data_IF_919654246659
#
_entry.id   IF_919654246659
#
_cell.length_a   1.000
_cell.length_b   1.000
_cell.length_c   1.000
_cell.angle_alpha   90.00
_cell.angle_beta   90.00
_cell.angle_gamma   90.00
#
_symmetry.space_group_name_H-M   'P 1'
#
loop_
_entity.id
_entity.type
_entity.pdbx_description
1 polymer ?
#
# COMPACT_ATOMS: atom_id res chain seq x y z
N UNK A 1 58.29 -19.66 -0.44
CA UNK A 1 57.08 -18.90 -1.34
C UNK A 1 56.50 -17.94 0.24
N UNK A 2 56.37 -16.84 0.03
CA UNK A 2 55.88 -15.83 1.01
C UNK A 2 54.45 -16.11 1.41
N UNK A 3 54.24 -15.58 2.52
CA UNK A 3 52.68 -15.91 3.11
C UNK A 3 51.77 -14.43 2.26
N UNK A 4 52.70 -13.69 1.67
CA UNK A 4 51.74 -12.59 1.06
C UNK A 4 51.46 -13.62 -0.86
N UNK A 5 51.94 -14.14 -1.26
CA UNK A 5 51.81 -14.72 -2.57
C UNK A 5 50.42 -15.40 -1.94
N UNK A 6 50.21 -16.22 -0.90
CA UNK A 6 49.39 -17.34 -0.89
C UNK A 6 47.92 -16.02 -0.18
N UNK A 7 48.18 -14.88 -0.46
CA UNK A 7 47.04 -14.53 0.22
C UNK A 7 46.31 -13.44 -1.00
N UNK A 8 47.22 -13.33 -1.87
CA UNK A 8 46.94 -12.76 -3.28
C UNK A 8 46.09 -13.50 -4.41
N UNK A 9 46.87 -15.32 -3.97
CA UNK A 9 46.40 -16.09 -5.19
C UNK A 9 44.79 -16.69 -4.70
N UNK A 10 44.44 -16.45 -2.89
CA UNK A 10 43.04 -16.39 -2.35
C UNK A 10 42.23 -15.26 -2.96
N UNK A 11 42.45 -14.23 -3.03
CA UNK A 11 41.53 -13.32 -3.12
C UNK A 11 41.25 -13.64 -5.12
N UNK A 12 42.31 -13.94 -5.43
CA UNK A 12 42.25 -13.79 -7.00
C UNK A 12 41.28 -14.79 -7.70
N UNK A 13 40.97 -16.11 -6.87
CA UNK A 13 40.42 -17.21 -6.69
C UNK A 13 38.47 -17.10 -6.36
N UNK A 14 38.73 -15.91 -5.37
CA UNK A 14 37.74 -15.69 -4.82
C UNK A 14 36.85 -14.32 -5.94
N UNK A 15 37.52 -13.76 -6.74
CA UNK A 15 37.04 -13.06 -7.36
C UNK A 15 36.99 -13.67 -8.98
N UNK A 16 37.19 -14.75 -9.05
CA UNK A 16 36.90 -15.78 -10.17
C UNK A 16 35.40 -16.53 -9.83
N UNK A 17 35.29 -16.58 -8.93
CA UNK A 17 34.30 -17.44 -8.06
C UNK A 17 33.36 -16.74 -7.81
N UNK A 18 33.25 -15.33 -7.99
CA UNK A 18 32.35 -14.60 -7.51
C UNK A 18 31.63 -13.52 -9.10
N UNK A 19 32.55 -13.41 -9.62
CA UNK A 19 32.44 -13.49 -11.24
C UNK A 19 31.49 -14.59 -11.67
N UNK A 20 31.80 -16.07 -11.43
CA UNK A 20 31.69 -17.10 -12.32
C UNK A 20 29.71 -17.10 -11.80
N UNK A 21 29.50 -16.55 -9.99
CA UNK A 21 28.53 -16.52 -9.57
C UNK A 21 27.51 -15.60 -10.49
N UNK A 22 28.27 -13.91 -10.25
CA UNK A 22 27.15 -13.59 -11.06
C UNK A 22 27.15 -13.51 -12.76
N UNK A 23 27.68 -14.36 -13.28
CA UNK A 23 27.64 -14.68 -14.67
C UNK A 23 26.39 -15.90 -15.05
N UNK A 24 26.17 -16.75 -14.01
CA UNK A 24 25.34 -17.78 -13.55
C UNK A 24 23.95 -17.02 -13.28
N UNK A 25 23.99 -15.97 -12.71
CA UNK A 25 22.95 -15.43 -11.94
C UNK A 25 22.24 -14.38 -12.99
N UNK A 26 23.16 -13.75 -13.72
CA UNK A 26 22.33 -13.23 -14.88
C UNK A 26 21.58 -14.30 -16.07
N UNK A 27 22.18 -15.45 -16.46
CA UNK A 27 22.07 -16.23 -17.11
C UNK A 27 20.71 -16.63 -16.89
N UNK A 28 20.50 -17.29 -15.75
CA UNK A 28 19.06 -17.39 -15.08
C UNK A 28 18.59 -16.27 -15.10
N UNK A 29 18.20 -15.28 -14.80
CA UNK A 29 17.41 -14.02 -15.27
C UNK A 29 17.03 -13.76 -16.38
N UNK A 30 17.69 -13.98 -17.20
CA UNK A 30 17.64 -13.86 -18.87
C UNK A 30 16.45 -15.10 -19.19
N UNK A 31 17.15 -16.19 -18.89
CA UNK A 31 16.05 -17.53 -19.00
C UNK A 31 14.85 -17.60 -18.43
N UNK A 32 14.81 -16.70 -16.96
CA UNK A 32 13.64 -16.80 -16.68
C UNK A 32 12.58 -15.22 -17.31
N UNK A 33 13.27 -13.93 -17.87
CA UNK A 33 12.40 -13.61 -18.64
C UNK A 33 11.73 -13.56 -20.20
N UNK A 34 13.16 -14.83 -20.70
CA UNK A 34 12.52 -15.03 -21.95
C UNK A 34 11.20 -16.11 -22.00
N UNK A 35 11.08 -16.66 -20.80
CA UNK A 35 10.27 -17.94 -20.21
C UNK A 35 8.80 -16.76 -19.65
N UNK A 36 9.16 -15.56 -19.47
CA UNK A 36 7.78 -14.81 -18.98
C UNK A 36 7.04 -14.56 -20.71
N UNK A 37 8.53 -13.87 -21.26
CA UNK A 37 7.58 -13.19 -22.69
C UNK A 37 6.85 -14.32 -23.75
N UNK A 38 7.37 -15.36 -23.35
CA UNK A 38 6.68 -16.51 -24.25
C UNK A 38 5.58 -16.93 -23.58
N UNK A 39 5.35 -16.90 -22.43
CA UNK A 39 3.74 -17.25 -21.81
C UNK A 39 3.29 -15.96 -22.34
N UNK A 40 3.51 -14.62 -22.09
CA UNK A 40 2.80 -13.72 -22.61
C UNK A 40 2.17 -13.69 -24.29
N UNK A 41 3.37 -14.26 -24.80
CA UNK A 41 2.74 -14.69 -26.27
C UNK A 41 1.90 -15.74 -26.49
N UNK A 42 1.90 -16.62 -25.37
CA UNK A 42 0.95 -17.57 -25.65
C UNK A 42 -0.74 -17.40 -24.82
N UNK A 43 -0.42 -16.05 -23.62
CA UNK A 43 -2.00 -15.86 -23.14
C UNK A 43 -2.69 -14.73 -24.04
N UNK A 44 -1.72 -13.81 -24.81
CA UNK A 44 -2.13 -13.19 -26.01
C UNK A 44 -2.75 -14.03 -26.93
N UNK A 45 -2.51 -15.52 -27.28
CA UNK A 45 -3.12 -16.00 -28.54
C UNK A 45 -2.30 -15.66 -29.41
N UNK A 46 -1.01 -14.98 -29.57
CA UNK A 46 -0.08 -14.85 -30.32
C UNK A 46 1.31 -15.71 -30.71
N UNK A 47 0.59 -17.06 -30.57
CA UNK A 47 1.67 -18.20 -30.57
C UNK A 47 2.06 -18.42 -32.38
N UNK A 48 0.89 -18.69 -32.86
CA UNK A 48 0.83 -18.96 -34.08
C UNK A 48 1.96 -18.10 -34.75
N UNK A 49 1.71 -16.66 -34.83
CA UNK A 49 2.25 -15.60 -35.35
C UNK A 49 4.39 -15.75 -34.79
N UNK A 50 4.42 -16.00 -33.69
CA UNK A 50 5.56 -16.65 -32.94
C UNK A 50 6.37 -17.97 -33.80
N UNK A 51 5.29 -19.10 -34.35
CA UNK A 51 5.98 -20.08 -34.93
C UNK A 51 5.90 -19.44 -36.26
N UNK A 52 5.48 -19.06 -37.05
CA UNK A 52 5.58 -18.29 -38.21
C UNK A 52 6.62 -17.65 -38.47
N UNK A 53 7.31 -16.83 -37.39
CA UNK A 53 8.76 -16.09 -37.35
C UNK A 53 9.88 -16.88 -37.38
N UNK A 54 9.62 -18.25 -36.29
CA UNK A 54 10.54 -19.13 -35.78
C UNK A 54 10.92 -20.47 -37.26
N UNK A 55 9.99 -20.46 -38.11
CA UNK A 55 9.77 -21.36 -39.48
C UNK A 55 10.77 -20.21 -40.44
N UNK A 56 10.42 -18.64 -40.23
CA UNK A 56 11.25 -18.21 -41.38
C UNK A 56 13.11 -17.98 -40.46
N UNK A 57 13.15 -17.92 -38.98
CA UNK A 57 14.14 -17.66 -38.18
C UNK A 57 13.84 -18.69 -37.26
N UNK A 58 15.18 -19.32 -37.75
CA UNK A 58 15.84 -20.79 -37.13
C UNK A 58 16.40 -20.24 -35.26
N UNK A 59 16.84 -19.19 -35.39
CA UNK A 59 17.03 -18.38 -34.03
C UNK A 59 15.89 -17.70 -32.97
N UNK A 60 15.27 -17.62 -34.03
CA UNK A 60 13.50 -17.05 -32.94
C UNK A 60 13.05 -17.97 -31.98
N UNK A 61 12.32 -17.39 -30.83
CA UNK A 61 12.99 -16.11 -30.21
C UNK A 61 14.24 -16.71 -29.08
N UNK A 62 14.89 -17.34 -29.48
CA UNK A 62 15.82 -17.82 -28.04
C UNK A 62 17.05 -16.54 -28.04
N UNK A 63 17.52 -15.98 -29.59
CA UNK A 63 18.03 -14.78 -29.61
C UNK A 63 17.72 -14.02 -29.43
N UNK A 64 16.34 -12.97 -29.39
CA UNK A 64 15.80 -12.02 -28.75
C UNK A 64 16.58 -11.69 -28.32
N UNK A 65 16.71 -10.13 -28.20
CA UNK A 65 17.02 -9.14 -27.05
C UNK A 65 15.97 -8.29 -26.97
N UNK A 66 15.71 -7.38 -26.06
CA UNK A 66 14.85 -6.45 -25.50
C UNK A 66 14.04 -5.63 -27.05
N UNK A 67 14.99 -5.26 -27.93
CA UNK A 67 14.44 -4.53 -29.02
C UNK A 67 14.05 -5.64 -30.36
N UNK A 68 13.97 -6.67 -29.99
CA UNK A 68 13.61 -7.82 -31.46
C UNK A 68 12.04 -8.22 -30.60
N UNK A 69 12.20 -8.42 -28.96
CA UNK A 69 10.73 -8.88 -28.20
C UNK A 69 9.53 -7.82 -28.56
N UNK A 70 10.52 -6.31 -28.52
CA UNK A 70 9.56 -4.86 -28.43
C UNK A 70 8.70 -4.72 -30.10
N UNK A 71 9.61 -5.15 -30.98
CA UNK A 71 9.31 -5.36 -32.48
C UNK A 71 8.28 -6.30 -32.81
N UNK A 72 8.17 -7.34 -32.60
CA UNK A 72 7.62 -8.66 -32.24
C UNK A 72 6.15 -8.18 -31.37
N UNK A 73 5.96 -7.47 -30.48
CA UNK A 73 5.05 -7.28 -29.73
C UNK A 73 3.96 -6.18 -30.98
N UNK A 74 4.80 -5.27 -30.83
CA UNK A 74 4.33 -4.28 -31.61
C UNK A 74 3.62 -4.62 -32.93
N UNK A 75 4.15 -5.52 -34.11
CA UNK A 75 3.97 -5.89 -35.50
C UNK A 75 2.80 -6.62 -35.18
N UNK A 76 3.06 -8.14 -33.67
CA UNK A 76 1.69 -8.41 -33.58
C UNK A 76 0.50 -7.90 -33.00
N UNK A 77 0.28 -7.05 -32.51
CA UNK A 77 -0.55 -6.31 -31.95
C UNK A 77 -1.34 -5.75 -33.15
N UNK A 78 -0.47 -5.58 -34.31
CA UNK A 78 -1.20 -4.51 -35.64
C UNK A 78 -1.52 -5.58 -36.18
N UNK A 79 -1.44 -7.03 -36.23
CA UNK A 79 -1.46 -8.28 -37.62
C UNK A 79 -2.69 -8.80 -36.75
N UNK A 80 -2.75 -9.51 -35.64
CA UNK A 80 -4.03 -10.54 -34.44
C UNK A 80 -4.86 -9.32 -34.31
N UNK A 81 -5.13 -8.35 -34.79
CA UNK A 81 -6.77 -7.74 -34.40
C UNK A 81 -7.81 -8.55 -34.57
N UNK A 82 -8.31 -9.40 -34.17
CA UNK A 82 -9.84 -9.77 -34.67
C UNK A 82 -10.51 -8.67 -33.61
N UNK A 83 -11.87 -8.62 -34.77
CA UNK A 83 -13.04 -7.22 -34.41
C UNK A 83 -13.56 -7.25 -33.06
N UNK A 84 -12.71 -7.67 -31.95
CA UNK A 84 -13.46 -6.75 -30.26
C UNK A 84 -12.20 -5.88 -30.10
N UNK A 85 -12.87 -5.08 -29.06
CA UNK A 85 -12.07 -2.93 -29.32
C UNK A 85 -11.33 -3.27 -28.35
N UNK A 86 -9.79 -3.96 -27.73
CA UNK A 86 -8.80 -3.78 -27.34
C UNK A 86 -8.09 -2.38 -27.75
N UNK A 87 -8.17 -1.22 -27.16
CA UNK A 87 -7.28 -0.23 -26.48
C UNK A 87 -6.31 0.27 -27.46
N UNK A 88 -6.86 1.43 -28.33
CA UNK A 88 -6.59 2.83 -27.85
C UNK A 88 -4.87 2.56 -29.15
N UNK A 89 -5.18 2.34 -30.68
CA UNK A 89 -4.60 3.38 -31.26
C UNK A 89 -5.57 2.89 -32.84
N UNK A 90 -6.13 4.00 -33.78
CA UNK A 90 -6.53 3.88 -34.70
C UNK A 90 -6.29 5.00 -35.16
N UNK A 91 -5.09 5.73 -35.84
CA UNK A 91 -5.06 6.84 -36.77
C UNK A 91 -6.47 6.44 -38.00
N UNK A 92 -7.19 7.06 -37.76
CA UNK A 92 -8.33 7.03 -38.84
C UNK A 92 -8.96 8.49 -39.03
N UNK A 93 -9.34 8.16 -40.39
CA UNK A 93 -10.01 10.18 -40.52
C UNK A 93 -10.97 10.67 -39.61
N UNK A 94 -10.99 12.27 -39.05
CA UNK A 94 -11.58 12.68 -38.55
C UNK A 94 -13.04 12.60 -37.77
N UNK A 95 -12.56 11.21 -36.82
CA UNK A 95 -14.12 11.10 -35.46
C UNK A 95 -14.46 12.13 -34.40
N UNK A 96 -13.75 13.12 -34.51
CA UNK A 96 -13.47 14.16 -33.09
C UNK A 96 -14.90 15.39 -33.51
N UNK A 97 -15.87 15.10 -34.62
CA UNK A 97 -17.13 16.04 -34.41
C UNK A 97 -18.54 14.77 -34.17
N UNK A 98 -18.31 13.68 -34.26
CA UNK A 98 -19.32 12.60 -33.21
C UNK A 98 -18.97 12.94 -31.72
N UNK A 99 -17.65 12.38 -31.34
CA UNK A 99 -17.22 12.29 -29.80
C UNK A 99 -17.39 13.87 -29.43
N UNK A 100 -17.32 14.72 -30.22
CA UNK A 100 -17.47 15.69 -29.37
C UNK A 100 -19.08 16.43 -29.27
N UNK A 101 -19.78 15.39 -30.33
CA UNK A 101 -21.19 16.30 -29.99
C UNK A 101 -21.77 15.22 -28.97
N UNK A 102 -21.43 14.00 -29.03
CA UNK A 102 -21.82 13.14 -27.74
C UNK A 102 -21.16 13.76 -26.44
N UNK A 103 -19.92 14.30 -26.36
CA UNK A 103 -19.28 14.64 -25.06
C UNK A 103 -20.42 15.69 -24.92
N UNK A 104 -20.93 16.86 -25.72
CA UNK A 104 -21.73 17.75 -24.82
C UNK A 104 -23.60 16.95 -24.81
N UNK A 105 -23.76 16.28 -25.55
CA UNK A 105 -24.99 15.76 -25.53
C UNK A 105 -24.92 15.02 -23.95
N UNK A 106 -23.67 14.52 -23.71
CA UNK A 106 -23.89 13.43 -22.43
C UNK A 106 -23.45 14.67 -21.09
N UNK A 107 -22.73 15.94 -21.26
CA UNK A 107 -22.55 17.13 -20.24
C UNK A 107 -23.92 17.83 -20.06
N UNK A 108 -24.81 18.05 -21.26
CA UNK A 108 -26.08 18.20 -21.21
C UNK A 108 -26.89 17.53 -20.55
N UNK A 109 -26.40 16.56 -19.97
CA UNK A 109 -27.54 15.48 -19.12
C UNK A 109 -26.91 15.45 -17.82
N UNK A 110 -25.51 15.81 -17.71
CA UNK A 110 -25.23 15.92 -16.52
C UNK A 110 -25.74 16.95 -15.96
N UNK A 111 -25.90 18.39 -16.35
CA UNK A 111 -26.42 19.57 -16.19
C UNK A 111 -28.06 19.26 -15.71
N UNK A 112 -28.80 18.70 -16.35
CA UNK A 112 -30.30 17.95 -16.50
C UNK A 112 -30.53 17.15 -15.22
N UNK A 113 -29.73 16.15 -15.05
CA UNK A 113 -29.92 15.39 -13.62
C UNK A 113 -29.52 16.40 -12.58
N UNK A 114 -28.48 16.93 -12.40
CA UNK A 114 -28.17 18.07 -11.13
C UNK A 114 -29.46 18.58 -11.01
N UNK A 115 -29.16 19.74 -11.63
CA UNK A 115 -30.53 20.61 -11.74
C UNK A 115 -31.92 19.81 -10.47
N UNK A 116 -32.22 18.74 -11.41
CA UNK A 116 -33.46 17.92 -11.46
C UNK A 116 -33.20 17.43 -9.69
N UNK A 117 -32.25 16.92 -9.36
CA UNK A 117 -31.80 16.45 -8.19
C UNK A 117 -31.53 17.73 -7.07
N UNK A 118 -31.45 18.85 -7.47
CA UNK A 118 -31.31 20.27 -7.15
C UNK A 118 -32.94 20.80 -6.56
N UNK A 119 -33.90 20.44 -7.65
CA UNK A 119 -35.12 20.23 -7.34
C UNK A 119 -35.61 19.77 -6.75
N UNK A 120 -35.27 18.15 -6.44
CA UNK A 120 -36.05 17.22 -5.81
C UNK A 120 -35.55 17.67 -4.04
N UNK A 121 -34.24 18.19 -3.96
CA UNK A 121 -33.74 18.44 -3.09
C UNK A 121 -34.44 19.20 -1.91
N UNK A 122 -34.90 20.62 -3.01
CA UNK A 122 -35.54 21.79 -2.54
C UNK A 122 -37.15 21.38 -2.07
N UNK A 123 -37.81 20.33 -2.90
CA UNK A 123 -39.36 20.14 -2.80
C UNK A 123 -39.11 19.18 -1.53
N UNK A 124 -37.76 18.49 -0.91
CA UNK A 124 -37.69 17.78 0.11
C UNK A 124 -37.82 18.51 1.50
N UNK A 125 -37.06 19.97 1.02
CA UNK A 125 -36.98 20.66 2.44
C UNK A 125 -37.68 21.83 2.46
N UNK A 126 -39.07 21.76 1.72
CA UNK A 126 -40.86 22.32 2.08
C UNK A 126 -40.65 21.77 3.40
N UNK A 127 -41.35 22.82 4.52
CA UNK A 127 -41.85 22.72 5.49
C UNK A 127 -43.38 21.60 6.13
N UNK A 128 -43.38 20.24 6.17
CA UNK A 128 -44.75 19.67 5.84
C UNK A 128 -44.48 19.21 7.93
N UNK A 129 -45.69 19.63 7.99
CA UNK A 129 -46.40 19.24 9.62
C UNK A 129 -46.63 17.84 9.94
N UNK A 130 -46.27 17.75 11.14
CA UNK A 130 -46.39 16.28 11.65
C UNK A 130 -47.32 15.92 11.41
N UNK A 131 -47.13 14.07 11.05
CA UNK A 131 -48.24 13.25 11.35
C UNK A 131 -47.72 12.06 10.82
N UNK A 132 -48.21 10.87 11.37
CA UNK A 132 -47.80 9.71 11.22
C UNK A 132 -47.19 8.89 11.17
N UNK A 133 -46.38 8.46 12.59
CA UNK A 133 -45.63 7.44 12.67
C UNK A 133 -45.79 5.96 11.92
N UNK A 134 -44.97 5.25 11.23
CA UNK A 134 -44.75 4.16 10.89
C UNK A 134 -43.10 3.19 10.68
N UNK A 135 -43.32 2.54 11.45
CA UNK A 135 -42.26 1.72 11.52
C UNK A 135 -41.15 1.45 10.36
N UNK A 136 -39.86 1.81 10.89
CA UNK A 136 -38.69 1.49 10.95
C UNK A 136 -38.10 0.19 10.60
N UNK A 137 -37.61 -0.57 9.36
CA UNK A 137 -36.91 -1.60 9.30
C UNK A 137 -35.16 -1.79 10.18
N UNK A 138 -34.85 -2.15 11.44
CA UNK A 138 -33.33 -2.04 12.22
C UNK A 138 -32.28 -2.35 10.86
N UNK A 139 -31.84 -1.54 10.04
CA UNK A 139 -30.40 -1.48 9.67
C UNK A 139 -29.54 -1.67 10.96
N UNK A 140 -28.99 -3.01 10.94
CA UNK A 140 -28.25 -3.18 11.80
C UNK A 140 -26.72 -2.97 11.20
N UNK A 141 -26.43 -1.53 11.75
CA UNK A 141 -24.95 -1.10 11.63
C UNK A 141 -24.25 -2.10 12.93
N UNK A 142 -23.25 -3.27 12.27
CA UNK A 142 -22.16 -4.10 12.96
C UNK A 142 -21.03 -2.73 13.13
N UNK A 143 -21.49 -2.44 14.21
CA UNK A 143 -19.99 -1.65 14.89
C UNK A 143 -18.66 -1.93 14.67
N UNK A 144 -17.94 -2.07 13.51
CA UNK A 144 -16.29 -2.16 13.48
C UNK A 144 -15.78 -1.30 14.74
N UNK A 145 -15.24 -2.05 15.11
CA UNK A 145 -14.26 -1.44 16.25
C UNK A 145 -12.96 -0.96 15.67
N UNK A 146 -12.60 0.09 15.38
CA UNK A 146 -11.33 0.72 14.72
C UNK A 146 -10.39 0.68 15.52
N UNK A 147 -9.09 0.33 15.39
CA UNK A 147 -7.97 -0.13 15.58
C UNK A 147 -6.88 1.49 15.88
N UNK A 148 -6.70 2.20 16.90
CA UNK A 148 -5.85 3.07 17.24
C UNK A 148 -4.64 2.31 17.19
N UNK A 149 -3.61 2.77 16.65
CA UNK A 149 -2.33 2.09 16.63
C UNK A 149 -1.73 2.80 17.58
N UNK A 150 -1.29 2.15 18.48
CA UNK A 150 -0.33 2.51 19.17
C UNK A 150 1.26 2.97 19.17
N UNK A 151 2.07 3.75 19.39
CA UNK A 151 3.85 3.93 19.31
C UNK A 151 4.32 2.31 19.43
N UNK A 152 5.10 2.00 18.43
CA UNK A 152 5.76 0.80 18.19
C UNK A 152 6.21 -0.34 19.43
N UNK A 153 7.30 0.64 20.52
CA UNK A 153 7.40 0.69 21.56
C UNK A 153 6.31 0.33 22.74
N UNK A 154 5.16 0.51 22.71
CA UNK A 154 4.21 0.47 23.30
C UNK A 154 3.46 -1.03 22.79
N UNK A 155 3.39 -1.29 21.86
CA UNK A 155 3.04 -2.56 21.31
C UNK A 155 4.20 -3.94 21.63
N UNK A 156 5.36 -3.52 21.96
CA UNK A 156 6.37 -4.10 22.37
C UNK A 156 6.10 -4.90 23.94
N UNK A 157 6.09 -3.71 24.79
CA UNK A 157 5.99 -3.83 26.31
C UNK A 157 4.52 -4.44 26.56
N UNK A 158 3.30 -4.60 25.29
CA UNK A 158 2.08 -4.68 25.65
C UNK A 158 2.30 -6.61 25.42
N UNK A 159 3.43 -6.72 24.14
CA UNK A 159 3.65 -7.64 23.91
C UNK A 159 4.08 -9.48 24.52
N UNK A 160 5.45 -8.78 24.99
CA UNK A 160 6.11 -8.88 26.43
C UNK A 160 5.63 -9.47 27.36
N UNK A 161 4.15 -8.47 27.56
CA UNK A 161 3.93 -9.15 29.16
C UNK A 161 2.74 -10.18 29.08
N UNK A 162 2.67 -10.89 27.93
CA UNK A 162 1.09 -11.56 26.74
C UNK A 162 1.86 -13.20 27.46
N UNK A 163 1.22 -13.73 27.85
CA UNK A 163 1.10 -15.45 27.65
C UNK A 163 1.20 -15.67 25.80
N UNK A 164 2.10 -16.77 25.52
CA UNK A 164 1.28 -17.66 24.49
C UNK A 164 0.21 -18.73 24.88
N UNK A 165 -1.07 -17.83 24.29
CA UNK A 165 -1.90 -19.07 24.12
C UNK A 165 -1.83 -20.75 24.07
N UNK A 166 -2.28 -21.50 24.70
CA UNK A 166 -2.12 -23.15 24.73
C UNK A 166 -2.60 -23.27 23.24
N UNK A 167 -2.14 -24.13 22.07
CA UNK A 167 -2.46 -24.85 21.24
C UNK A 167 -3.51 -25.07 21.20
N UNK A 168 -4.21 -26.08 22.16
CA UNK A 168 -5.54 -26.79 22.65
C UNK A 168 -6.41 -26.00 22.36
N UNK A 169 -6.48 -24.35 22.30
CA UNK A 169 -7.54 -23.55 21.58
C UNK A 169 -8.17 -23.43 20.36
N UNK A 170 -6.85 -23.71 19.61
CA UNK A 170 -6.83 -23.88 18.08
C UNK A 170 -7.18 -25.25 17.85
N UNK A 171 -8.55 -24.94 16.38
CA UNK A 171 -9.17 -26.02 16.09
C UNK A 171 -8.35 -27.38 15.87
N UNK A 172 -8.54 -28.42 15.65
CA UNK A 172 -7.77 -29.30 15.72
C UNK A 172 -7.13 -30.05 14.11
N UNK A 173 -7.67 -29.22 13.23
CA UNK A 173 -7.05 -29.17 11.86
C UNK A 173 -6.00 -28.41 11.66
N UNK A 174 -5.90 -27.39 12.36
CA UNK A 174 -5.02 -25.91 12.38
C UNK A 174 -4.07 -26.44 13.32
N UNK A 175 -4.18 -26.98 14.49
CA UNK A 175 -3.47 -27.19 15.73
C UNK A 175 -1.99 -28.07 14.94
N UNK A 176 -2.14 -28.91 14.35
CA UNK A 176 -1.12 -29.81 13.71
C UNK A 176 -0.02 -28.64 12.83
N UNK A 177 -0.74 -27.82 12.49
CA UNK A 177 -0.02 -27.15 11.15
C UNK A 177 0.43 -26.18 11.46
N UNK A 178 0.26 -25.97 12.76
CA UNK A 178 1.28 -24.40 13.58
C UNK A 178 2.76 -25.08 14.18
N UNK A 179 3.61 -24.48 14.59
CA UNK A 179 5.05 -25.10 14.77
C UNK A 179 4.98 -25.20 16.32
N UNK A 180 6.01 -25.77 16.67
CA UNK A 180 6.31 -25.80 18.52
C UNK A 180 7.29 -24.86 18.96
N UNK A 181 7.03 -24.88 20.32
CA UNK A 181 7.91 -24.30 21.38
C UNK A 181 8.31 -22.62 20.75
N UNK A 182 9.15 -22.45 20.59
CA UNK A 182 9.30 -20.32 20.03
C UNK A 182 8.63 -20.37 18.44
N UNK A 183 8.78 -21.35 17.58
CA UNK A 183 8.19 -21.43 16.33
C UNK A 183 6.28 -20.72 16.60
N UNK A 184 5.77 -21.63 17.36
CA UNK A 184 4.45 -21.53 18.03
C UNK A 184 3.93 -19.98 18.28
N UNK A 185 5.00 -19.74 19.26
CA UNK A 185 4.91 -18.44 19.95
C UNK A 185 5.03 -17.57 18.63
N UNK A 186 5.60 -16.96 18.19
CA UNK A 186 6.24 -16.22 16.72
C UNK A 186 4.68 -16.10 16.04
N UNK A 187 4.32 -17.56 15.19
CA UNK A 187 3.54 -17.49 14.93
C UNK A 187 2.10 -16.65 15.65
N UNK A 188 1.77 -17.01 16.83
CA UNK A 188 0.63 -16.62 17.76
C UNK A 188 1.01 -14.65 17.85
N UNK A 189 2.20 -14.44 17.89
CA UNK A 189 2.69 -12.99 17.89
C UNK A 189 2.48 -12.40 16.35
N UNK A 190 2.57 -13.04 15.62
CA UNK A 190 2.19 -12.67 13.94
C UNK A 190 0.62 -11.85 14.34
N UNK A 191 0.01 -13.70 14.61
CA UNK A 191 -1.16 -13.05 14.08
C UNK A 191 -2.31 -12.16 15.35
N UNK A 192 -1.68 -12.13 16.44
CA UNK A 192 -2.02 -11.15 17.42
C UNK A 192 -2.14 -9.59 16.76
N UNK A 193 -0.39 -9.26 16.81
CA UNK A 193 -0.62 -8.04 16.02
C UNK A 193 -1.05 -7.47 14.74
N UNK A 194 -1.34 -8.60 13.66
CA UNK A 194 -2.40 -8.63 12.94
C UNK A 194 -3.94 -8.13 13.62
N UNK A 195 -3.68 -9.03 14.13
CA UNK A 195 -5.17 -8.80 14.66
C UNK A 195 -5.52 -7.37 15.38
N UNK A 196 -4.69 -6.64 16.27
CA UNK A 196 -4.64 -4.94 16.71
C UNK A 196 -4.67 -4.37 15.61
N UNK A 197 -4.76 -4.36 14.12
CA UNK A 197 -4.99 -3.82 13.34
C UNK A 197 -3.78 -3.46 12.31
N UNK A 198 -2.76 -3.95 12.83
CA UNK A 198 -1.23 -3.38 11.92
C UNK A 198 -1.31 -4.00 10.75
N UNK A 199 -0.72 -3.60 9.68
CA UNK A 199 -1.05 -4.19 8.33
C UNK A 199 0.39 -4.19 7.62
N UNK A 200 1.74 -3.13 8.54
CA UNK A 200 2.82 -2.69 7.96
C UNK A 200 3.89 -4.20 7.70
N UNK A 201 4.48 -4.68 7.88
CA UNK A 201 5.27 -5.99 7.94
C UNK A 201 6.37 -5.27 8.37
N UNK A 202 6.98 -4.02 7.98
CA UNK A 202 8.07 -3.39 8.61
C UNK A 202 8.20 -3.21 10.25
N UNK A 203 7.03 -3.09 10.49
CA UNK A 203 6.47 -2.70 11.74
C UNK A 203 6.19 -4.00 12.56
N UNK A 204 5.42 -4.96 12.25
CA UNK A 204 5.75 -6.17 12.93
C UNK A 204 6.25 -7.38 12.55
N UNK A 205 7.31 -6.75 11.61
CA UNK A 205 9.22 -7.64 11.90
C UNK A 205 9.75 -7.02 12.97
N UNK A 206 9.71 -5.44 13.56
CA UNK A 206 10.37 -5.07 13.94
C UNK A 206 10.16 -5.06 15.61
N UNK A 207 8.89 -5.14 15.99
CA UNK A 207 7.97 -5.25 17.25
C UNK A 207 8.69 -6.82 17.70
N UNK A 208 8.83 -7.96 16.71
CA UNK A 208 8.47 -9.28 16.60
C UNK A 208 10.33 -9.40 17.10
N UNK A 209 10.87 -8.95 15.96
CA UNK A 209 12.47 -8.72 16.94
C UNK A 209 12.39 -8.03 17.64
N UNK A 210 11.96 -7.20 18.75
CA UNK A 210 12.70 -6.59 19.74
C UNK A 210 11.95 -7.57 20.79
N UNK A 211 11.11 -8.43 20.67
CA UNK A 211 10.34 -9.36 21.90
C UNK A 211 10.80 -10.68 22.18
N UNK A 212 11.73 -10.96 21.08
CA UNK A 212 12.06 -12.21 20.88
C UNK A 212 14.13 -11.96 20.70
N UNK A 213 14.44 -10.71 21.26
CA UNK A 213 16.17 -11.05 20.91
C UNK A 213 16.80 -10.73 19.71
N UNK A 214 15.90 -11.07 18.44
CA UNK A 214 15.82 -10.71 17.07
C UNK A 214 16.41 -9.86 16.23
N UNK A 215 17.54 -9.82 15.32
CA UNK A 215 17.18 -8.63 14.11
C UNK A 215 16.41 -8.75 13.59
N UNK A 216 15.45 -7.54 13.56
CA UNK A 216 14.38 -7.11 12.63
C UNK A 216 14.72 -7.81 11.10
N UNK A 217 13.52 -8.52 10.32
CA UNK A 217 13.75 -8.75 8.71
C UNK A 217 14.88 -10.41 8.81
N UNK A 218 15.04 -10.78 10.46
CA UNK A 218 16.17 -12.05 10.16
C UNK A 218 14.92 -13.42 9.61
N UNK A 219 15.73 -14.16 9.26
CA UNK A 219 15.36 -15.20 8.42
C UNK A 219 14.00 -16.26 8.94
N UNK A 220 14.18 -16.33 10.97
CA UNK A 220 13.36 -16.76 11.38
C UNK A 220 11.98 -16.43 11.09
N UNK A 221 11.63 -15.11 11.07
CA UNK A 221 11.09 -14.04 11.21
C UNK A 221 10.27 -14.49 9.71
N UNK A 222 10.55 -14.43 8.65
CA UNK A 222 10.50 -14.40 7.10
C UNK A 222 10.14 -15.37 6.76
N UNK A 223 10.87 -16.95 7.54
CA UNK A 223 9.81 -18.31 7.40
C UNK A 223 8.69 -18.42 8.36
N UNK A 224 8.20 -17.37 9.52
CA UNK A 224 7.14 -17.54 10.10
C UNK A 224 6.25 -16.79 8.87
N UNK A 225 6.25 -15.55 8.31
CA UNK A 225 5.42 -15.39 7.70
C UNK A 225 4.79 -15.99 6.37
N UNK A 226 6.01 -16.45 5.99
CA UNK A 226 5.77 -17.79 4.54
C UNK A 226 4.52 -18.84 5.18
N UNK A 227 5.39 -19.31 6.37
CA UNK A 227 4.49 -20.43 6.88
C UNK A 227 3.21 -20.01 7.04
N UNK A 228 2.79 -18.88 7.88
CA UNK A 228 1.68 -18.31 7.98
C UNK A 228 0.53 -18.08 6.37
N UNK A 229 1.55 -17.54 5.69
CA UNK A 229 0.57 -17.14 4.27
C UNK A 229 0.37 -18.71 3.37
N UNK A 230 1.32 -19.62 3.55
CA UNK A 230 1.39 -21.39 2.86
C UNK A 230 0.12 -21.56 3.95
N UNK A 231 -0.46 -21.56 5.32
CA UNK A 231 -1.29 -21.95 5.94
C UNK A 231 -2.78 -21.16 5.67
N UNK A 232 -2.47 -20.03 4.62
CA UNK A 232 -3.69 -19.23 4.35
C UNK A 232 -4.44 -18.85 6.07
N UNK A 233 -3.78 -17.82 6.94
CA UNK A 233 -3.92 -17.48 7.84
C UNK A 233 -3.76 -15.78 7.83
N UNK A 234 -2.89 -15.55 7.17
CA UNK A 234 -2.14 -14.35 6.49
C UNK A 234 -2.18 -14.01 4.82
N UNK A 235 -2.78 -13.16 4.45
CA UNK A 235 -2.61 -12.53 3.14
C UNK A 235 -1.49 -12.08 2.78
N UNK A 236 -0.13 -11.67 2.38
CA UNK A 236 0.34 -10.42 1.96
C UNK A 236 0.83 -9.69 0.64
N UNK A 237 0.66 -8.48 0.81
CA UNK A 237 0.57 -7.85 -0.76
C UNK A 237 1.88 -7.20 -0.48
N UNK A 238 3.10 -6.21 -1.59
CA UNK A 238 3.60 -5.70 -1.74
C UNK A 238 3.11 -4.54 -2.88
N UNK A 239 2.96 -3.23 -2.24
CA UNK A 239 2.53 -1.92 -3.11
C UNK A 239 3.70 -1.25 -3.13
N UNK A 240 3.60 -0.76 -4.39
CA UNK A 240 5.15 0.26 -4.65
C UNK A 240 4.85 1.71 -5.25
N UNK A 241 5.51 2.41 -4.88
CA UNK A 241 5.39 3.90 -4.93
C UNK A 241 6.57 4.77 -5.90
N UNK A 242 6.50 5.55 -6.79
CA UNK A 242 7.02 5.31 -8.07
C UNK A 242 8.03 7.00 -7.82
N UNK A 243 7.23 7.65 -7.42
CA UNK A 243 8.17 8.77 -6.69
C UNK A 243 7.44 9.16 -5.51
N UNK A 244 8.34 9.31 -4.20
CA UNK A 244 9.73 8.37 -4.46
C UNK A 244 9.79 7.10 -4.66
N UNK A 245 10.82 6.63 -4.73
CA UNK A 245 10.64 5.29 -5.55
C UNK A 245 10.78 4.64 -4.29
N UNK A 246 9.88 3.76 -3.35
CA UNK A 246 10.05 2.67 -2.20
C UNK A 246 8.80 1.75 -2.64
N UNK A 247 8.96 0.80 -1.73
CA UNK A 247 7.70 0.12 -1.56
C UNK A 247 7.31 -0.76 -0.21
N UNK A 248 6.66 -1.26 0.41
CA UNK A 248 6.22 -1.88 1.25
C UNK A 248 5.55 -3.14 1.28
N UNK A 249 5.63 -3.51 2.00
CA UNK A 249 5.26 -5.18 2.28
C UNK A 249 4.44 -5.32 3.27
N UNK A 250 3.11 -5.52 3.13
CA UNK A 250 1.84 -5.44 3.69
C UNK A 250 1.41 -6.89 4.01
N UNK A 251 0.90 -7.22 5.63
CA UNK A 251 0.34 -8.54 6.00
C UNK A 251 -1.32 -8.18 6.18
N UNK A 252 -1.84 -9.14 6.39
CA UNK A 252 -3.62 -9.10 6.86
C UNK A 252 -3.74 -10.12 7.03
N UNK A 253 -5.06 -10.20 7.95
CA UNK A 253 -5.33 -11.65 8.40
C UNK A 253 -6.47 -11.99 7.23
N UNK A 254 -6.51 -13.31 6.63
CA UNK A 254 -7.47 -13.62 6.10
C UNK A 254 -9.12 -14.15 7.19
N UNK A 255 -10.04 -14.70 6.35
CA UNK A 255 -11.10 -15.21 7.47
C UNK A 255 -10.47 -17.05 7.90
N UNK A 256 -9.68 -17.24 7.69
CA UNK A 256 -9.10 -18.41 8.35
C UNK A 256 -8.27 -17.99 9.59
N UNK A 257 -7.76 -17.13 9.41
CA UNK A 257 -6.71 -16.27 10.39
C UNK A 257 -7.47 -15.13 11.40
N UNK A 258 -8.33 -14.80 10.94
CA UNK A 258 -9.44 -14.13 11.94
C UNK A 258 -10.11 -15.43 13.07
N UNK A 259 -10.28 -16.29 12.25
CA UNK A 259 -11.25 -17.34 12.98
C UNK A 259 -9.90 -18.01 14.04
N UNK A 260 -8.80 -18.09 13.47
CA UNK A 260 -7.80 -18.61 14.53
C UNK A 260 -7.19 -17.30 15.50
N UNK A 261 -7.31 -16.53 15.54
CA UNK A 261 -6.80 -15.10 16.16
C UNK A 261 -8.43 -15.03 17.26
N UNK A 262 -9.23 -15.63 16.48
CA UNK A 262 -10.60 -15.51 17.69
C UNK A 262 -10.80 -16.50 18.64
N UNK A 263 -10.53 -17.77 18.31
CA UNK A 263 -10.30 -19.00 18.98
C UNK A 263 -8.95 -18.97 20.01
N UNK A 264 -8.24 -18.01 19.72
CA UNK A 264 -6.90 -17.51 20.50
C UNK A 264 -7.42 -16.72 21.90
N UNK A 265 -8.70 -16.43 21.89
CA UNK A 265 -9.11 -15.42 22.69
C UNK A 265 -8.66 -13.49 22.55
N UNK A 266 -8.13 -13.47 20.82
CA UNK A 266 -7.78 -12.43 20.24
C UNK A 266 -8.77 -11.37 20.06
N UNK A 267 -9.14 -10.23 20.81
CA UNK A 267 -9.24 -9.06 20.08
C UNK A 267 -8.90 -8.83 18.38
N UNK A 268 -10.06 -9.09 17.34
CA UNK A 268 -9.42 -8.45 15.66
C UNK A 268 -10.16 -7.56 15.64
N UNK A 269 -9.52 -6.50 15.22
CA UNK A 269 -9.86 -5.30 14.68
C UNK A 269 -9.50 -4.97 12.98
N UNK A 270 -10.44 -4.25 12.77
CA UNK A 270 -9.87 -4.03 11.38
C UNK A 270 -8.55 -3.72 10.81
N UNK A 271 -7.61 -4.14 9.89
CA UNK A 271 -6.76 -3.53 10.01
C UNK A 271 -6.32 -2.18 9.20
N UNK A 272 -5.50 -1.32 8.83
CA UNK A 272 -5.04 -0.47 8.12
C UNK A 272 -5.46 -0.67 6.77
N UNK A 273 -4.84 -1.77 6.45
CA UNK A 273 -4.69 -1.94 4.72
C UNK A 273 -6.05 -2.10 4.15
N UNK A 274 -7.39 -2.82 4.97
CA UNK A 274 -8.39 -3.29 5.08
C UNK A 274 -9.23 -2.04 5.21
N UNK A 275 -9.06 -0.79 6.04
CA UNK A 275 -9.43 0.40 5.94
C UNK A 275 -9.63 1.31 4.71
N UNK A 276 -7.95 1.23 4.50
CA UNK A 276 -7.68 2.05 3.22
C UNK A 276 -8.67 1.25 2.20
N UNK A 277 -8.57 -0.05 2.14
CA UNK A 277 -9.40 -0.16 0.94
C UNK A 277 -11.21 -0.14 0.62
N UNK A 278 -11.44 -0.18 2.52
CA UNK A 278 -13.02 -0.33 2.27
C UNK A 278 -13.02 1.47 1.56
N UNK A 279 -12.47 2.84 2.63
CA UNK A 279 -12.94 3.64 2.61
C UNK A 279 -12.55 4.45 1.52
N UNK A 280 -11.49 4.27 0.99
CA UNK A 280 -10.92 5.74 0.28
C UNK A 280 -10.42 4.93 -1.40
N UNK A 281 -11.22 3.85 -2.12
CA UNK A 281 -10.98 2.65 -3.11
C UNK A 281 -9.41 2.77 -3.67
N UNK A 282 -9.09 2.23 -2.14
CA UNK A 282 -7.78 1.82 -2.30
C UNK A 282 -6.79 1.31 -3.16
N UNK A 283 -7.87 0.02 -3.70
CA UNK A 283 -7.02 -0.29 -4.95
C UNK A 283 -6.70 0.22 -6.28
N UNK A 284 -7.83 0.93 -6.55
CA UNK A 284 -7.55 2.06 -7.63
C UNK A 284 -6.60 3.43 -7.50
N UNK A 285 -6.25 3.47 -6.25
CA UNK A 285 -5.13 4.05 -5.81
C UNK A 285 -4.20 3.50 -4.73
N UNK A 286 -3.39 2.81 -5.27
CA UNK A 286 -2.64 2.24 -4.75
C UNK A 286 -1.05 2.75 -4.44
N UNK A 287 -0.83 3.92 -5.46
CA UNK A 287 0.38 4.60 -4.35
C UNK A 287 0.21 5.71 -3.61
N UNK A 288 -1.21 5.84 -3.29
CA UNK A 288 -1.61 6.72 -2.26
C UNK A 288 -1.79 6.27 -0.61
N UNK A 289 -2.36 4.52 -0.89
CA UNK A 289 -2.52 3.61 -0.54
C UNK A 289 -1.13 3.78 0.44
N UNK A 290 -0.08 3.29 -0.27
CA UNK A 290 1.51 3.45 -0.02
C UNK A 290 2.08 4.90 0.73
N UNK A 291 0.97 6.12 0.63
CA UNK A 291 2.24 7.10 1.08
C UNK A 291 1.26 7.12 2.10
N UNK A 292 0.16 6.82 2.47
CA UNK A 292 -0.64 7.38 3.82
C UNK A 292 0.23 6.12 4.76
N UNK A 293 0.10 4.90 4.03
CA UNK A 293 0.72 3.65 4.97
C UNK A 293 2.53 4.07 5.44
N UNK A 294 3.47 4.67 4.44
CA UNK A 294 4.74 5.52 5.07
C UNK A 294 4.65 6.43 5.55
N UNK A 295 3.82 7.37 5.48
CA UNK A 295 3.47 8.05 6.61
C UNK A 295 3.35 8.04 8.04
N UNK A 296 1.94 6.64 8.28
CA UNK A 296 1.51 6.93 9.60
C UNK A 296 3.11 5.62 10.28
N UNK A 297 3.33 4.58 9.38
CA UNK A 297 4.67 4.31 9.62
C UNK A 297 5.86 5.43 10.70
N UNK A 298 6.02 6.16 9.38
CA UNK A 298 7.33 7.07 9.72
C UNK A 298 6.92 8.11 10.86
N UNK A 299 5.12 8.09 11.24
CA UNK A 299 4.84 8.75 12.44
C UNK A 299 5.22 7.94 14.00
N UNK A 300 4.60 6.71 14.20
CA UNK A 300 4.95 5.66 14.89
C UNK A 300 6.34 5.61 15.05
N UNK A 301 7.42 5.46 14.50
CA UNK A 301 8.91 5.19 14.28
C UNK A 301 9.48 6.14 15.45
N UNK A 302 8.56 7.68 15.60
CA UNK A 302 9.19 8.80 15.79
C UNK A 302 8.32 8.94 17.46
N UNK A 303 7.64 8.27 17.72
CA UNK A 303 7.14 8.07 19.20
C UNK A 303 5.13 8.58 19.18
N UNK A 304 5.11 9.05 17.66
CA UNK A 304 3.63 9.53 17.81
C UNK A 304 2.21 8.20 17.52
N UNK A 305 1.59 8.02 18.00
CA UNK A 305 0.68 7.48 17.35
C UNK A 305 0.07 8.13 16.76
N UNK A 306 -0.39 6.93 15.16
CA UNK A 306 -1.04 7.09 14.28
C UNK A 306 -2.05 6.73 14.14
N UNK A 307 -3.32 7.14 13.44
CA UNK A 307 -4.80 6.47 13.07
C UNK A 307 -5.42 6.51 11.15
N UNK A 308 -4.88 5.43 11.04
CA UNK A 308 -5.04 5.76 9.38
C UNK A 308 -6.85 5.75 9.24
N UNK A 309 -7.32 6.81 8.16
CA UNK A 309 -8.64 6.96 8.01
C UNK A 309 -9.49 6.95 8.79
N UNK A 310 -8.93 8.30 10.25
CA UNK A 310 -9.67 8.33 11.20
C UNK A 310 -11.03 8.46 10.89
N UNK A 311 -12.17 8.50 11.84
CA UNK A 311 -13.34 9.11 11.71
C UNK A 311 -12.98 10.70 12.32
N UNK A 312 -14.01 11.52 11.24
CA UNK A 312 -13.34 12.92 11.78
C UNK A 312 -15.34 13.48 11.48
N UNK A 313 -15.39 14.54 11.98
CA UNK A 313 -16.28 15.34 11.46
C UNK A 313 -16.29 16.26 10.10
N UNK A 314 -17.02 15.84 9.21
CA UNK A 314 -16.17 16.50 7.61
C UNK A 314 -17.06 15.46 6.30
N UNK A 315 -16.87 16.25 5.31
CA UNK A 315 -17.56 15.20 4.24
C UNK A 315 -16.76 14.45 4.01
N UNK A 316 -15.76 14.90 4.32
CA UNK A 316 -14.10 13.82 3.43
C UNK A 316 -13.32 13.61 5.00
N UNK A 317 -13.08 11.95 5.37
CA UNK A 317 -12.38 11.46 6.31
C UNK A 317 -11.31 12.17 6.14
N UNK A 318 -10.06 12.96 6.89
CA UNK A 318 -8.41 12.99 6.24
C UNK A 318 -7.92 11.35 6.44
N UNK A 319 -6.40 11.85 5.83
CA UNK A 319 -6.02 10.30 5.27
C UNK A 319 -5.30 9.86 6.86
N UNK A 320 -4.61 10.80 7.61
CA UNK A 320 -4.34 10.28 8.57
C UNK A 320 -4.59 11.08 10.02
N UNK A 321 -4.24 10.67 11.23
CA UNK A 321 -4.33 11.54 12.82
C UNK A 321 -3.50 11.06 13.38
N UNK A 322 -2.78 11.85 13.64
CA UNK A 322 -1.81 11.54 14.68
C UNK A 322 -1.39 12.60 16.08
N UNK A 323 -0.64 11.83 16.71
CA UNK A 323 -0.88 12.22 18.80
C UNK A 323 0.19 12.20 19.27
N UNK A 324 0.75 13.07 19.68
CA UNK A 324 1.93 13.09 20.58
C UNK A 324 2.05 14.01 21.96
N UNK A 325 2.27 14.21 23.25
CA UNK A 325 2.69 15.23 23.86
C UNK A 325 1.41 15.98 24.21
N UNK A 326 0.06 15.16 23.94
CA UNK A 326 -1.09 16.47 24.02
C UNK A 326 -1.61 17.10 22.19
N UNK A 327 -0.66 16.84 22.17
CA UNK A 327 -1.18 16.80 20.39
C UNK A 327 -1.81 16.22 19.71
N UNK A 328 -2.72 16.40 19.09
CA UNK A 328 -3.72 16.15 17.81
C UNK A 328 -3.61 16.64 16.37
N UNK A 329 -3.14 16.26 15.61
CA UNK A 329 -3.12 16.56 13.89
C UNK A 329 -4.17 15.65 12.97
N UNK A 330 -4.96 16.20 11.91
CA UNK A 330 -5.15 15.03 11.18
C UNK A 330 -4.65 15.87 10.08
N UNK A 331 -3.96 15.11 9.30
CA UNK A 331 -3.23 15.23 8.31
C UNK A 331 -3.50 14.67 6.98
N UNK A 332 -3.13 15.31 6.15
CA UNK A 332 -3.45 15.11 4.82
C UNK A 332 -2.15 14.84 3.41
N UNK A 333 -1.79 13.39 3.20
CA UNK A 333 -0.89 13.23 2.85
C UNK A 333 -0.92 13.36 0.85
N UNK A 334 -0.14 14.23 0.43
CA UNK A 334 -0.94 14.92 -0.88
C UNK A 334 0.15 14.56 -2.20
N UNK A 335 -0.69 13.93 -3.15
CA UNK A 335 0.13 13.46 -4.47
C UNK A 335 -0.30 14.73 -4.98
N UNK A 336 -0.97 15.21 -5.31
CA UNK A 336 -1.26 16.05 -6.81
C UNK A 336 -0.65 17.60 -6.77
N UNK A 337 -0.43 17.96 -7.62
CA UNK A 337 0.39 19.40 -7.86
C UNK A 337 -0.78 20.73 -7.47
N UNK A 338 -1.70 20.48 -7.27
CA UNK A 338 -2.60 21.64 -6.89
C UNK A 338 -3.80 20.83 -6.45
N UNK A 339 -4.15 21.70 -4.96
CA UNK A 339 -5.18 21.51 -4.25
C UNK A 339 -6.14 22.43 -4.32
N UNK A 340 -7.13 22.23 -3.86
CA UNK A 340 -8.48 23.35 -3.54
C UNK A 340 -8.27 24.21 -2.39
N UNK A 341 -8.24 24.98 -2.26
CA UNK A 341 -8.07 25.83 -1.29
C UNK A 341 -9.17 25.41 -0.46
N UNK A 342 -10.23 25.08 -0.99
CA UNK A 342 -11.30 24.39 0.22
C UNK A 342 -10.66 23.55 1.42
N UNK A 343 -10.16 22.75 0.86
CA UNK A 343 -9.11 21.52 1.23
C UNK A 343 -8.70 21.78 2.32
N UNK A 344 -7.25 22.61 2.39
CA UNK A 344 -6.55 23.39 3.56
C UNK A 344 -7.74 24.39 4.70
N UNK A 345 -8.84 25.04 4.37
CA UNK A 345 -9.74 25.57 5.05
C UNK A 345 -10.08 24.23 5.73
N UNK A 346 -10.57 23.10 5.46
CA UNK A 346 -11.35 21.97 6.08
C UNK A 346 -9.83 21.30 7.02
N UNK A 347 -8.98 21.25 6.37
CA UNK A 347 -8.07 20.49 7.44
C UNK A 347 -7.76 21.74 8.58
N UNK A 348 -7.66 22.67 8.37
CA UNK A 348 -7.19 23.85 9.44
C UNK A 348 -8.29 23.74 10.35
N UNK A 349 -9.52 23.53 9.51
CA UNK A 349 -10.43 24.10 11.18
C UNK A 349 -10.64 22.51 11.51
N UNK A 350 -10.72 21.35 11.14
CA UNK A 350 -10.36 19.87 11.91
C UNK A 350 -9.39 19.86 13.20
N UNK A 351 -8.08 21.26 12.92
CA UNK A 351 -6.70 21.04 13.87
C UNK A 351 -6.86 22.25 14.72
N UNK A 352 -7.67 23.20 15.01
CA UNK A 352 -8.27 24.34 15.49
C UNK A 352 -7.54 25.96 14.65
N UNK A 353 -7.44 25.60 13.37
CA UNK A 353 -6.85 26.79 12.61
C UNK A 353 -5.31 26.53 12.30
N UNK A 354 -5.20 25.47 12.03
CA UNK A 354 -3.30 24.82 11.46
C UNK A 354 -3.62 23.74 10.42
N UNK A 355 -3.04 23.84 9.40
CA UNK A 355 -2.81 22.63 8.73
C UNK A 355 -1.67 21.52 9.20
N UNK A 356 -1.74 20.25 8.42
CA UNK A 356 -1.01 19.44 9.05
C UNK A 356 -0.68 18.54 7.30
N UNK A 357 0.37 18.85 6.78
CA UNK A 357 0.28 17.78 5.45
C UNK A 357 1.74 16.90 5.09
N UNK A 358 1.46 16.53 4.36
CA UNK A 358 2.69 15.12 4.27
C UNK A 358 2.71 14.87 2.63
N UNK A 359 3.61 16.29 1.70
CA UNK A 359 3.95 16.06 0.16
C UNK A 359 4.53 14.74 -0.13
N UNK A 360 4.39 14.47 -1.34
CA UNK A 360 5.47 13.61 -1.92
C UNK A 360 7.05 13.71 -2.18
N UNK A 361 7.56 14.44 -2.29
CA UNK A 361 9.08 15.38 -2.21
C UNK A 361 8.46 16.48 -1.81
N UNK A 362 10.17 17.52 -1.39
CA UNK A 362 10.47 18.19 -0.51
C UNK A 362 9.77 19.61 -2.06
N UNK A 363 10.17 19.55 -3.27
CA UNK A 363 9.67 20.81 -4.09
C UNK A 363 8.18 20.58 -3.88
N UNK A 364 7.52 19.67 -3.46
CA UNK A 364 6.09 19.46 -3.97
C UNK A 364 5.38 20.38 -2.20
N UNK A 365 5.71 19.77 -1.33
CA UNK A 365 6.24 20.16 -0.01
C UNK A 365 6.41 22.04 0.28
N UNK A 366 7.37 22.48 -0.21
CA UNK A 366 7.16 24.10 -0.37
C UNK A 366 6.07 24.45 -1.30
N UNK A 367 5.84 24.05 -2.44
CA UNK A 367 4.98 24.45 -3.07
C UNK A 367 3.59 24.70 -2.19
N UNK A 368 2.95 23.40 -1.53
CA UNK A 368 1.69 23.58 -0.95
C UNK A 368 2.14 24.28 0.22
N UNK A 369 3.34 24.50 0.97
CA UNK A 369 3.23 25.37 2.35
C UNK A 369 3.10 27.05 1.41
N UNK A 370 3.22 27.26 0.49
CA UNK A 370 3.13 28.82 0.00
C UNK A 370 2.27 28.62 -0.49
N UNK A 371 1.21 27.40 -0.67
CA UNK A 371 -0.27 27.68 -0.82
C UNK A 371 -1.03 28.16 0.22
N UNK A 372 -0.83 27.13 0.96
CA UNK A 372 -1.37 27.63 2.75
C UNK A 372 -0.90 29.09 3.18
N UNK A 373 0.53 29.12 2.98
CA UNK A 373 0.93 30.65 3.36
C UNK A 373 0.58 31.83 2.11
N UNK A 374 -0.03 31.88 1.12
CA UNK A 374 -1.14 32.64 0.70
C UNK A 374 -2.29 32.85 0.99
N UNK A 375 -2.82 31.27 1.82
CA UNK A 375 -4.42 31.58 2.56
C UNK A 375 -4.86 32.16 3.79
N UNK A 376 -3.08 32.71 4.23
CA UNK A 376 -2.91 32.74 5.89
C UNK A 376 -3.07 31.84 7.04
N UNK A 377 -3.07 30.71 6.34
CA UNK A 377 -3.25 29.76 7.55
C UNK A 377 -1.82 28.94 7.40
N UNK A 378 -1.30 29.04 9.10
CA UNK A 378 -0.24 28.28 9.81
C UNK A 378 -0.32 27.32 9.67
N UNK A 379 0.94 26.39 10.23
CA UNK A 379 0.96 24.89 9.61
C UNK A 379 2.40 24.14 10.01
N UNK A 380 1.78 22.65 10.01
CA UNK A 380 3.47 22.09 9.55
C UNK A 380 3.54 21.17 8.64
N UNK A 381 4.48 20.75 8.02
CA UNK A 381 4.41 19.74 6.56
C UNK A 381 5.67 19.14 6.78
N UNK A 382 6.01 18.26 6.06
CA UNK A 382 6.70 17.29 5.95
C UNK A 382 6.65 16.27 4.73
N UNK A 383 7.82 15.76 4.37
CA UNK A 383 7.38 14.80 3.20
C UNK A 383 8.58 13.43 2.96
N UNK A 384 7.35 12.61 2.36
CA UNK A 384 7.76 11.36 1.96
C UNK A 384 9.05 10.95 1.68
N UNK A 385 9.75 11.32 0.31
CA UNK A 385 11.29 11.54 0.21
C UNK A 385 12.41 11.88 1.34
N UNK A 386 11.69 12.79 1.83
CA UNK A 386 12.44 13.12 3.63
C UNK A 386 12.21 12.20 3.88
N UNK A 387 10.98 11.85 4.73
CA UNK A 387 10.87 11.00 5.47
C UNK A 387 12.19 9.37 5.48
N UNK A 388 11.78 9.21 4.01
CA UNK A 388 12.18 7.81 3.88
C UNK A 388 13.68 7.77 3.93
N UNK A 389 14.31 9.17 3.76
CA UNK A 389 15.37 8.78 3.23
C UNK A 389 16.50 8.76 4.70
N UNK A 390 15.66 8.84 5.58
CA UNK A 390 16.64 8.70 7.10
C UNK A 390 16.46 6.58 7.12
N UNK A 391 17.56 6.29 7.36
CA UNK A 391 17.52 4.86 7.41
C UNK A 391 16.76 4.76 9.50
N UNK A 392 16.16 3.51 9.15
CA UNK A 392 14.93 2.97 10.29
C UNK A 392 16.01 2.91 11.38
N UNK A 393 16.96 2.82 11.25
CA UNK A 393 17.45 2.30 12.62
C UNK A 393 18.05 3.85 13.43
N UNK A 394 18.09 5.23 12.40
CA UNK A 394 18.51 6.03 12.94
C UNK A 394 17.66 6.86 13.81
N UNK A 395 16.30 6.29 13.31
CA UNK A 395 15.17 7.01 14.01
C UNK A 395 14.85 6.69 15.38
N UNK A 396 15.02 7.48 16.15
CA UNK A 396 14.25 8.10 17.70
C UNK A 396 12.90 8.55 17.85
N UNK A 397 12.57 8.39 19.16
CA UNK A 397 11.52 9.41 19.22
C UNK A 397 11.80 10.72 19.05
N UNK A 398 12.81 11.39 19.55
CA UNK A 398 12.90 12.39 19.42
C UNK A 398 13.24 12.78 17.69
N UNK A 399 13.72 12.35 16.65
CA UNK A 399 13.56 13.13 15.41
C UNK A 399 12.66 13.07 14.73
N UNK A 400 12.53 14.67 14.15
CA UNK A 400 11.36 15.25 14.14
C UNK A 400 10.58 14.51 12.99
N UNK A 401 9.26 14.68 12.93
CA UNK A 401 7.98 13.93 12.12
C UNK A 401 7.82 15.36 10.66
N UNK A 402 7.71 16.61 11.37
CA UNK A 402 7.74 17.59 10.75
C UNK A 402 8.97 18.21 10.57
N UNK A 403 9.20 18.51 9.06
CA UNK A 403 10.27 19.36 9.03
C UNK A 403 10.28 21.00 8.19
N UNK A 404 8.82 21.76 7.86
CA UNK A 404 8.96 22.73 8.13
C UNK A 404 7.80 22.89 9.14
N UNK A 405 7.42 24.24 9.94
CA UNK A 405 6.68 24.69 10.23
C UNK A 405 6.49 26.47 9.90
N UNK A 406 5.07 26.64 10.37
CA UNK A 406 4.63 27.96 10.35
C UNK A 406 4.26 29.00 10.54
N UNK A 407 3.88 29.99 10.78
CA UNK A 407 2.65 30.97 11.66
C UNK A 407 2.10 31.79 10.30
#
# INVERSE_FOLDING_TARGET
MSKADGVVERLHQTLVEAERDLRLQAEAQIRAYHGLMQNLVHRLGLAEHLDDIRHNDSHAPAGWGPSEWRTFFQQALVTNSPKTPAWGMTRCPDPDKKLRAQIQQLTARIEELEAALQRAEKEQTAPLQPEHTLTTPVETKTEVKTAKALPLQQLVERLKGRETPPRTQIPVRLRDALGRGQRYQREVQILWLLAQGLSIRLEVDWVLAQVNGLKPRSGSIRRTFNRLAQLELIETQTLRLSKPRTSLALARLTDNGRAVAQALGFEVREGEWERLLRLHEGDRFSAHTVAVLIFALHARIRGWQAEVMPEANGKTPPDVLVAKDGQRLFVEVERGEREKAAKWRNIAQLNGGRVALCAMTPDHRALLVGDCKKQRLPGVATDLESLISISWVEISTDTPLWLEEWS
#
